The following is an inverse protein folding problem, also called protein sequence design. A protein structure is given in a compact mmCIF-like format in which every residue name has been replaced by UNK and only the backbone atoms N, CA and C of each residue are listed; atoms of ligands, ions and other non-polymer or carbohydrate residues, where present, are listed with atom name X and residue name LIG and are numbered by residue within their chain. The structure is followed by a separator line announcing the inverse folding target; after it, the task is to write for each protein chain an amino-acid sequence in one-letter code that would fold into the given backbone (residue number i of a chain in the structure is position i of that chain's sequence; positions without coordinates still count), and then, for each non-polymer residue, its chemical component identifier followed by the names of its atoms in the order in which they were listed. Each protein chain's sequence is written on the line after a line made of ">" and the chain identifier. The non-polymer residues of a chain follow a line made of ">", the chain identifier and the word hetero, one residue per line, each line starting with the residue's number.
data_IF_095996770055
#
_entry.id   IF_095996770055
#
_cell.length_a   1.000
_cell.length_b   1.000
_cell.length_c   1.000
_cell.angle_alpha   90.00
_cell.angle_beta   90.00
_cell.angle_gamma   90.00
#
_symmetry.space_group_name_H-M   'P 1'
#
loop_
_entity.id
_entity.type
_entity.pdbx_description
1 polymer ?
#
# COMPACT_ATOMS: atom_id res chain seq x y z
N UNK A 1 -25.63 -5.69 25.59
CA UNK A 1 -24.05 -5.38 25.81
C UNK A 1 -23.53 -5.20 26.32
N UNK A 2 -22.14 -6.05 26.41
CA UNK A 2 -21.44 -6.43 27.74
C UNK A 2 -20.69 -4.99 27.98
N UNK A 3 -20.75 -4.25 29.10
CA UNK A 3 -19.84 -2.83 29.21
C UNK A 3 -18.08 -3.13 29.07
N UNK A 4 -17.72 -4.38 28.90
CA UNK A 4 -16.10 -4.62 28.77
C UNK A 4 -16.08 -4.29 26.75
N UNK A 5 -17.14 -4.29 26.31
CA UNK A 5 -16.70 -4.16 24.62
C UNK A 5 -17.15 -2.88 24.44
N UNK A 6 -17.99 -1.82 25.24
CA UNK A 6 -18.05 -0.68 24.87
C UNK A 6 -16.21 0.35 25.32
N UNK A 7 -15.81 -0.34 26.31
CA UNK A 7 -14.89 0.29 26.92
C UNK A 7 -13.51 0.27 25.64
N UNK A 8 -13.48 -1.34 25.31
CA UNK A 8 -12.30 -1.61 24.36
C UNK A 8 -12.58 -1.11 23.29
N UNK A 9 -13.65 -0.66 22.69
CA UNK A 9 -14.12 0.47 21.44
C UNK A 9 -13.76 1.20 21.03
N UNK A 10 -14.06 2.05 22.31
CA UNK A 10 -13.78 3.63 23.27
C UNK A 10 -11.90 4.01 22.51
N UNK A 11 -11.38 2.60 23.38
CA UNK A 11 -9.80 3.56 23.78
C UNK A 11 -8.79 2.86 23.05
N UNK A 12 -8.91 1.95 21.63
CA UNK A 12 -8.11 2.02 20.65
C UNK A 12 -9.13 1.63 19.13
N UNK A 13 -8.53 2.29 18.28
CA UNK A 13 -8.97 2.57 16.92
C UNK A 13 -9.11 0.64 16.63
N UNK A 14 -10.56 0.75 15.52
CA UNK A 14 -10.62 -0.70 15.25
C UNK A 14 -9.46 -0.88 14.30
N UNK A 15 -9.19 0.17 13.44
CA UNK A 15 -7.76 0.04 12.21
C UNK A 15 -6.28 -0.57 13.09
N UNK A 16 -6.00 0.12 14.11
CA UNK A 16 -4.88 -0.51 14.89
C UNK A 16 -5.39 -2.18 14.68
N UNK A 17 -6.53 -2.70 15.51
CA UNK A 17 -6.65 -4.06 16.00
C UNK A 17 -6.50 -4.90 14.20
N UNK A 18 -6.92 -4.81 13.74
CA UNK A 18 -6.77 -5.27 12.31
C UNK A 18 -5.06 -5.66 12.10
N UNK A 19 -4.50 -4.57 11.86
CA UNK A 19 -2.96 -4.79 12.06
C UNK A 19 -1.98 -5.45 13.34
N UNK A 20 -2.96 -5.79 14.71
CA UNK A 20 -1.93 -6.09 15.16
C UNK A 20 -2.89 -7.87 15.50
N UNK A 21 -4.55 -8.02 14.70
CA UNK A 21 -4.52 -9.32 13.84
C UNK A 21 -3.30 -10.55 12.89
N UNK A 22 -2.90 -9.52 12.21
CA UNK A 22 -1.55 -9.73 11.34
C UNK A 22 -0.19 -10.69 12.52
N UNK A 23 -0.04 -9.76 13.15
CA UNK A 23 0.70 -9.84 14.26
C UNK A 23 0.34 -10.87 15.32
N UNK A 24 -1.03 -10.92 15.62
CA UNK A 24 -1.31 -12.58 16.46
C UNK A 24 -1.25 -13.52 15.46
N UNK A 25 -1.46 -14.01 14.40
CA UNK A 25 -1.24 -14.90 13.83
C UNK A 25 0.03 -15.02 13.14
N UNK A 26 0.81 -14.24 13.17
CA UNK A 26 2.02 -14.51 12.71
C UNK A 26 2.87 -14.95 13.78
N UNK A 27 3.04 -14.23 14.75
CA UNK A 27 3.64 -14.93 16.33
C UNK A 27 2.98 -16.11 17.00
N UNK A 28 1.88 -16.56 16.48
CA UNK A 28 1.17 -18.04 17.12
C UNK A 28 2.15 -18.80 15.88
N UNK A 29 1.96 -18.73 14.54
CA UNK A 29 2.84 -19.53 13.43
C UNK A 29 4.24 -19.61 14.20
N UNK A 30 4.65 -18.44 14.32
CA UNK A 30 6.91 -18.51 14.65
C UNK A 30 6.48 -19.19 15.79
N UNK A 31 6.20 -18.87 17.08
CA UNK A 31 5.66 -19.37 18.46
C UNK A 31 6.05 -21.40 18.03
N UNK A 32 4.93 -21.46 17.80
CA UNK A 32 4.63 -23.13 17.42
C UNK A 32 5.55 -23.81 16.58
N UNK A 33 6.21 -22.95 14.91
CA UNK A 33 7.47 -23.25 14.58
C UNK A 33 8.77 -23.19 15.48
N UNK A 34 8.69 -22.43 16.42
CA UNK A 34 9.86 -22.17 17.81
C UNK A 34 9.59 -24.26 18.33
N UNK A 35 8.59 -24.50 18.66
CA UNK A 35 8.26 -25.48 19.75
C UNK A 35 8.78 -26.32 18.82
N UNK A 36 8.47 -26.69 17.53
CA UNK A 36 8.73 -27.60 16.85
C UNK A 36 10.23 -27.86 16.42
N UNK A 37 10.87 -26.55 16.15
CA UNK A 37 12.20 -26.82 16.36
C UNK A 37 13.13 -26.76 17.49
N UNK A 38 12.65 -26.50 18.79
CA UNK A 38 13.71 -27.03 19.99
C UNK A 38 13.13 -28.36 20.15
N UNK A 39 11.93 -28.87 19.76
CA UNK A 39 11.37 -29.90 20.33
C UNK A 39 12.48 -31.26 19.06
N UNK A 40 13.23 -30.79 18.29
CA UNK A 40 13.78 -31.24 16.77
C UNK A 40 12.56 -32.33 16.01
N UNK A 41 11.42 -32.12 16.09
CA UNK A 41 10.53 -32.11 15.29
C UNK A 41 10.73 -31.84 13.84
N UNK A 42 10.90 -30.99 13.98
CA UNK A 42 11.11 -30.05 12.49
C UNK A 42 13.20 -29.83 12.22
N UNK A 43 13.33 -30.56 11.17
CA UNK A 43 14.81 -30.59 10.45
C UNK A 43 15.16 -29.12 9.97
N UNK A 44 14.40 -28.57 10.23
CA UNK A 44 14.76 -26.81 9.23
C UNK A 44 15.53 -26.30 10.18
N UNK A 45 16.53 -25.13 9.79
CA UNK A 45 17.43 -24.38 9.88
C UNK A 45 16.83 -23.02 10.37
N UNK A 46 17.06 -22.65 11.70
CA UNK A 46 16.37 -21.22 11.72
C UNK A 46 17.03 -20.14 10.85
N UNK A 47 18.01 -19.98 10.11
CA UNK A 47 18.90 -19.29 9.46
C UNK A 47 17.65 -19.72 7.56
N UNK A 48 17.22 -20.72 7.50
CA UNK A 48 16.45 -21.11 6.70
C UNK A 48 14.91 -20.43 6.66
N UNK A 49 14.31 -20.28 8.11
CA UNK A 49 13.20 -20.13 8.39
C UNK A 49 12.98 -18.46 8.52
N UNK A 50 14.20 -17.90 9.09
CA UNK A 50 14.74 -16.43 9.01
C UNK A 50 14.36 -15.66 7.75
N UNK A 51 15.00 -16.60 6.20
CA UNK A 51 15.33 -16.22 5.02
C UNK A 51 14.01 -16.37 4.32
N UNK A 52 13.32 -17.31 4.54
CA UNK A 52 11.35 -17.65 4.46
C UNK A 52 10.67 -16.36 4.54
N UNK A 53 10.64 -15.63 6.07
CA UNK A 53 10.06 -14.59 6.80
C UNK A 53 10.76 -13.42 6.12
N UNK A 54 11.52 -13.09 5.37
CA UNK A 54 12.38 -12.23 4.73
C UNK A 54 11.55 -12.14 3.18
N UNK A 55 11.26 -13.40 2.89
CA UNK A 55 10.74 -13.61 1.60
C UNK A 55 9.00 -13.06 1.75
N UNK A 56 8.56 -13.35 2.34
CA UNK A 56 7.49 -13.04 3.07
C UNK A 56 7.12 -11.68 3.29
N UNK A 57 8.22 -10.84 3.74
CA UNK A 57 8.33 -9.66 4.09
C UNK A 57 8.08 -8.58 2.53
N UNK A 58 9.21 -9.19 1.94
CA UNK A 58 8.91 -8.46 0.75
C UNK A 58 8.01 -8.73 -0.38
N UNK A 59 7.25 -9.92 0.15
CA UNK A 59 6.00 -10.16 -1.08
C UNK A 59 4.98 -9.64 -1.11
N UNK A 60 4.76 -8.97 0.12
CA UNK A 60 3.54 -8.60 0.20
C UNK A 60 3.65 -7.06 0.27
N UNK A 61 4.72 -6.62 -0.29
CA UNK A 61 5.09 -5.02 -0.27
C UNK A 61 4.98 -4.89 -2.52
N UNK A 62 5.34 -6.17 -2.66
CA UNK A 62 5.44 -6.49 -4.67
C UNK A 62 3.94 -5.86 -5.02
N UNK A 63 4.00 -5.09 -5.71
CA UNK A 63 2.87 -4.29 -6.88
C UNK A 63 2.21 -5.73 -7.36
N UNK A 64 2.72 -6.34 -8.15
CA UNK A 64 2.00 -7.71 -8.42
C UNK A 64 0.63 -8.21 -7.80
N UNK A 65 2.13 -9.23 -6.66
CA UNK A 65 1.23 -9.92 -5.72
C UNK A 65 0.17 -9.25 -4.98
N UNK A 66 0.70 -7.75 -4.78
CA UNK A 66 -0.86 -7.23 -3.98
C UNK A 66 -2.34 -6.91 -4.43
N UNK A 67 -1.69 -6.80 -6.15
CA UNK A 67 -2.74 -6.81 -7.22
C UNK A 67 -3.27 -8.27 -7.41
N UNK A 68 -2.96 -8.95 -7.28
CA UNK A 68 -3.39 -10.35 -7.46
C UNK A 68 -4.17 -10.57 -6.20
N UNK A 69 -3.66 -9.94 -4.76
CA UNK A 69 -4.66 -10.23 -4.02
C UNK A 69 -5.93 -9.35 -4.06
N UNK A 70 -6.26 -8.17 -4.45
CA UNK A 70 -7.04 -7.30 -4.77
C UNK A 70 -8.09 -8.36 -5.64
N UNK A 71 -7.09 -9.40 -6.96
CA UNK A 71 -8.03 -9.58 -7.70
C UNK A 71 -9.06 -10.85 -7.10
N UNK A 72 -8.27 -11.69 -6.10
CA UNK A 72 -8.83 -12.53 -5.29
C UNK A 72 -10.16 -12.17 -4.68
N UNK A 73 -9.60 -11.05 -3.97
CA UNK A 73 -10.90 -10.87 -3.12
C UNK A 73 -12.11 -10.01 -3.82
N UNK A 74 -12.11 -9.55 -5.00
CA UNK A 74 -13.18 -8.89 -6.08
C UNK A 74 -13.83 -10.59 -6.44
N UNK A 75 -12.92 -11.38 -6.83
CA UNK A 75 -13.99 -12.54 -6.90
C UNK A 75 -14.72 -13.36 -5.66
N UNK A 76 -14.09 -13.42 -4.41
CA UNK A 76 -14.57 -13.91 -3.49
C UNK A 76 -15.89 -13.67 -3.35
N UNK A 77 -16.97 -14.85 -2.88
CA UNK A 77 -18.14 -14.26 -3.03
C UNK A 77 -18.76 -14.35 -1.56
N UNK A 78 -17.93 -15.08 -0.68
CA UNK A 78 -18.52 -15.22 0.83
C UNK A 78 -16.90 -14.58 2.13
N UNK A 79 -17.40 -13.73 2.78
CA UNK A 79 -16.23 -12.93 3.86
C UNK A 79 -15.98 -11.47 3.11
N UNK A 80 -16.25 -11.48 2.01
CA UNK A 80 -15.74 -10.38 1.53
C UNK A 80 -15.27 -9.38 2.18
N UNK A 81 -16.00 -9.12 3.32
CA UNK A 81 -15.19 -7.87 4.29
C UNK A 81 -14.45 -8.02 4.83
N UNK A 82 -14.38 -9.53 5.61
CA UNK A 82 -13.24 -9.87 6.05
C UNK A 82 -11.55 -10.05 5.95
N UNK A 83 -11.82 -10.25 4.33
CA UNK A 83 -10.66 -10.38 3.46
C UNK A 83 -10.17 -9.23 2.74
N UNK A 84 -11.51 -8.00 2.32
CA UNK A 84 -10.55 -7.03 2.14
C UNK A 84 -10.08 -6.49 3.11
N UNK A 85 -10.74 -6.40 4.54
CA UNK A 85 -9.95 -5.76 6.01
C UNK A 85 -8.65 -6.22 6.11
N UNK A 86 -8.30 -7.58 6.32
CA UNK A 86 -7.15 -8.20 5.91
C UNK A 86 -5.95 -7.79 5.05
N UNK A 87 -6.55 -7.41 3.71
CA UNK A 87 -5.98 -7.14 2.65
C UNK A 87 -5.41 -5.77 3.58
N UNK A 88 -6.64 -5.14 3.74
CA UNK A 88 -6.02 -3.09 3.81
C UNK A 88 -5.31 -2.88 4.80
N UNK A 89 -4.92 -4.18 6.05
CA UNK A 89 -4.03 -4.61 6.65
C UNK A 89 -2.89 -4.69 6.51
N UNK A 90 -2.52 -5.40 5.15
CA UNK A 90 -1.47 -6.15 4.79
C UNK A 90 0.13 -5.44 5.21
N UNK A 91 0.04 -4.20 5.87
CA UNK A 91 1.38 -3.74 6.37
C UNK A 91 1.58 -4.49 8.17
N UNK A 92 0.51 -4.91 8.40
CA UNK A 92 0.83 -5.82 9.61
C UNK A 92 1.54 -6.60 9.37
N UNK A 93 1.17 -7.44 7.90
CA UNK A 93 1.98 -8.95 7.55
C UNK A 93 3.73 -8.63 7.31
N UNK A 94 3.84 -7.52 6.84
CA UNK A 94 4.89 -6.75 6.64
C UNK A 94 5.85 -6.91 7.88
N UNK A 95 5.35 -5.88 8.84
CA UNK A 95 5.92 -5.87 10.09
C UNK A 95 6.25 -7.32 11.18
N UNK A 96 5.15 -7.58 10.64
CA UNK A 96 5.18 -9.45 11.92
C UNK A 96 6.30 -9.86 10.79
N UNK A 97 6.73 -10.30 9.86
CA UNK A 97 7.55 -11.09 8.97
C UNK A 97 8.73 -10.29 9.18
N UNK A 98 9.52 -8.85 9.00
CA UNK A 98 10.37 -8.82 9.41
C UNK A 98 10.99 -8.67 10.84
N UNK A 99 10.12 -8.97 11.70
CA UNK A 99 10.88 -9.26 13.14
C UNK A 99 10.79 -11.07 13.48
N UNK A 100 9.72 -11.91 12.94
CA UNK A 100 9.95 -12.74 12.84
C UNK A 100 11.61 -13.43 12.25
N UNK A 101 11.77 -12.49 11.18
CA UNK A 101 12.79 -13.06 10.50
C UNK A 101 14.02 -12.41 11.40
N UNK A 102 13.83 -11.20 12.05
CA UNK A 102 15.51 -10.93 13.13
C UNK A 102 15.08 -12.37 13.95
N UNK A 103 14.46 -12.33 14.82
CA UNK A 103 14.12 -13.77 15.53
C UNK A 103 14.99 -14.66 14.80
N UNK A 104 14.26 -15.16 14.10
CA UNK A 104 14.76 -16.65 13.48
C UNK A 104 16.12 -16.60 13.45
N UNK A 105 17.16 -15.14 12.77
CA UNK A 105 17.96 -15.23 12.23
C UNK A 105 19.06 -15.32 13.42
N UNK A 106 18.53 -14.49 14.85
CA UNK A 106 18.84 -14.79 16.21
C UNK A 106 18.83 -15.86 17.01
N UNK A 107 18.39 -16.90 16.56
CA UNK A 107 18.21 -17.94 16.96
C UNK A 107 19.33 -19.06 16.52
N UNK A 108 18.99 -18.72 15.09
CA UNK A 108 20.12 -19.45 14.01
C UNK A 108 21.26 -18.94 14.35
N UNK A 109 21.81 -17.89 14.92
CA UNK A 109 23.19 -17.54 15.36
C UNK A 109 23.72 -18.07 16.79
N UNK A 110 22.73 -18.11 17.82
CA UNK A 110 22.70 -18.41 18.99
C UNK A 110 23.27 -20.41 18.93
N UNK A 111 22.11 -20.74 18.08
CA UNK A 111 21.79 -22.41 18.60
C UNK A 111 22.39 -23.42 17.28
N UNK A 112 22.27 -23.12 16.38
CA UNK A 112 23.42 -23.24 15.05
C UNK A 112 25.05 -23.20 14.97
N UNK A 113 25.67 -23.96 14.93
CA UNK A 113 27.02 -23.85 14.38
C UNK A 113 27.43 -23.41 13.53
N UNK A 114 28.03 -22.11 13.32
CA UNK A 114 28.20 -21.30 12.59
C UNK A 114 29.49 -20.74 12.58
N UNK A 115 30.18 -20.46 11.05
CA UNK A 115 31.70 -20.36 11.25
C UNK A 115 31.65 -18.43 11.51
N UNK A 116 33.01 -17.90 11.75
CA UNK A 116 32.70 -16.02 12.07
C UNK A 116 32.31 -15.44 10.79
N UNK A 117 32.26 -15.87 9.42
CA UNK A 117 31.66 -15.53 8.28
C UNK A 117 30.15 -15.56 8.54
N UNK A 118 29.27 -16.25 8.85
CA UNK A 118 28.41 -16.40 9.01
C UNK A 118 28.01 -15.55 10.26
N UNK A 119 28.85 -15.31 11.20
CA UNK A 119 28.32 -14.89 12.42
C UNK A 119 28.28 -13.34 12.52
N UNK A 120 29.73 -12.93 11.42
CA UNK A 120 29.57 -11.39 11.38
C UNK A 120 28.49 -11.08 10.46
N UNK A 121 28.55 -11.67 9.47
CA UNK A 121 27.47 -11.08 8.46
C UNK A 121 25.88 -11.05 8.98
N UNK A 122 25.56 -12.26 9.39
CA UNK A 122 24.36 -12.13 10.57
C UNK A 122 24.08 -11.10 11.79
N UNK A 123 25.10 -10.77 12.37
CA UNK A 123 24.81 -9.70 13.37
C UNK A 123 24.75 -8.66 12.69
N UNK A 124 25.51 -8.29 11.73
CA UNK A 124 25.32 -7.09 10.92
C UNK A 124 23.62 -7.13 9.94
N UNK A 125 23.11 -8.19 9.65
CA UNK A 125 21.87 -7.86 9.13
C UNK A 125 20.64 -7.71 10.73
N UNK A 126 21.24 -8.43 11.33
CA UNK A 126 20.10 -8.37 12.50
C UNK A 126 20.61 -6.42 13.18
N UNK A 127 21.50 -5.93 13.27
CA UNK A 127 21.72 -4.30 13.41
C UNK A 127 21.20 -3.35 12.45
N UNK A 128 21.34 -3.71 11.13
CA UNK A 128 20.26 -3.48 9.69
C UNK A 128 18.84 -3.48 10.27
N UNK A 129 18.18 -4.42 10.59
CA UNK A 129 17.28 -4.80 10.94
C UNK A 129 16.45 -3.85 11.70
N UNK A 130 17.38 -3.60 12.91
CA UNK A 130 17.19 -2.77 14.31
C UNK A 130 17.10 -1.57 13.95
N UNK A 131 17.79 -1.13 13.10
CA UNK A 131 18.41 0.46 12.64
C UNK A 131 16.79 0.65 11.45
N UNK A 132 16.58 -0.18 10.93
CA UNK A 132 15.16 0.20 9.93
C UNK A 132 13.99 0.43 10.76
N UNK A 133 13.91 -1.05 11.84
CA UNK A 133 12.88 -0.81 13.05
C UNK A 133 12.73 0.03 13.70
N UNK A 134 13.18 0.76 14.24
CA UNK A 134 13.67 1.97 15.25
C UNK A 134 13.11 3.15 14.78
N UNK A 135 13.24 3.16 13.39
CA UNK A 135 12.68 4.16 12.10
C UNK A 135 11.21 3.86 11.95
N UNK A 136 10.72 2.84 12.02
CA UNK A 136 9.56 2.63 11.53
C UNK A 136 8.28 2.94 12.65
N UNK A 137 8.76 2.69 13.33
CA UNK A 137 8.29 2.85 15.06
C UNK A 137 7.22 4.06 14.53
N UNK A 138 5.70 3.70 14.87
CA UNK A 138 4.88 4.40 14.12
C UNK A 138 4.68 6.64 14.71
N UNK A 139 5.52 6.55 16.10
CA UNK A 139 5.47 7.73 16.56
C UNK A 139 6.84 8.23 15.77
N UNK A 140 7.89 7.92 15.25
CA UNK A 140 9.23 8.25 14.89
C UNK A 140 8.79 8.26 13.31
N UNK A 141 8.05 7.81 12.45
CA UNK A 141 7.40 7.46 11.36
C UNK A 141 6.87 8.46 10.91
N UNK A 142 5.88 8.84 11.70
CA UNK A 142 5.05 10.03 11.40
C UNK A 142 5.37 11.38 11.12
N UNK A 143 6.14 11.52 12.41
CA UNK A 143 7.33 12.74 12.65
C UNK A 143 8.16 12.73 11.89
N UNK A 144 8.93 12.07 11.62
CA UNK A 144 10.19 12.13 10.44
C UNK A 144 9.87 10.96 9.16
N UNK A 145 8.89 11.61 8.58
CA UNK A 145 8.94 10.13 7.46
C UNK A 145 9.54 10.24 6.53
N UNK A 146 10.13 11.51 5.57
CA UNK A 146 11.38 11.40 4.75
C UNK A 146 12.70 10.68 5.21
N UNK A 147 12.70 10.50 6.16
CA UNK A 147 13.89 10.21 7.23
C UNK A 147 13.93 8.59 7.48
N UNK A 148 12.48 7.93 7.97
CA UNK A 148 12.35 7.33 8.08
C UNK A 148 12.42 5.93 6.45
N UNK A 149 11.48 6.90 5.31
CA UNK A 149 12.06 6.65 3.68
C UNK A 149 13.42 6.28 3.58
N UNK A 150 13.79 7.13 3.76
CA UNK A 150 15.69 7.38 3.15
C UNK A 150 16.04 6.62 3.90
N UNK A 151 16.15 6.05 5.23
CA UNK A 151 16.79 4.87 6.16
C UNK A 151 16.20 3.64 5.62
N UNK A 152 14.61 3.22 5.52
CA UNK A 152 14.63 1.82 4.72
C UNK A 152 14.97 2.21 3.31
N UNK A 153 14.72 2.50 2.96
CA UNK A 153 15.57 2.54 1.88
C UNK A 153 17.16 1.90 1.10
N UNK A 154 17.98 3.05 1.58
CA UNK A 154 19.32 2.59 1.57
C UNK A 154 19.80 1.49 2.28
N UNK A 155 19.55 1.50 3.60
CA UNK A 155 19.52 0.53 4.58
C UNK A 155 19.07 -0.54 4.09
N UNK A 156 17.60 -0.91 3.66
CA UNK A 156 16.95 -2.17 2.75
C UNK A 156 18.32 -2.66 1.42
N UNK A 157 18.51 -1.88 0.81
CA UNK A 157 19.75 -1.90 -0.17
C UNK A 157 21.17 -2.67 -0.03
N UNK A 158 21.18 -1.66 1.24
CA UNK A 158 22.67 -2.57 1.72
C UNK A 158 22.54 -4.03 2.44
N UNK A 159 21.11 -4.30 3.22
CA UNK A 159 20.66 -5.50 3.72
C UNK A 159 20.65 -6.52 3.00
N UNK A 160 20.21 -6.46 1.57
CA UNK A 160 19.93 -7.00 0.53
C UNK A 160 21.42 -7.55 0.25
N UNK A 161 22.59 -6.72 0.17
CA UNK A 161 23.54 -7.06 -0.41
C UNK A 161 24.38 -7.81 0.85
N UNK A 162 23.99 -7.40 1.99
CA UNK A 162 24.72 -8.36 2.91
C UNK A 162 24.03 -10.09 3.29
N UNK A 163 22.74 -9.49 3.07
CA UNK A 163 22.36 -11.19 2.93
C UNK A 163 22.69 -12.02 1.56
N UNK A 164 23.25 -11.52 0.33
CA UNK A 164 23.66 -12.14 -0.76
C UNK A 164 25.10 -12.87 0.01
N UNK A 165 25.86 -11.99 0.68
CA UNK A 165 27.16 -12.38 1.56
C UNK A 165 27.05 -13.12 2.35
N UNK A 166 25.54 -12.99 3.19
CA UNK A 166 25.70 -14.12 4.31
C UNK A 166 25.23 -15.35 3.68
N UNK A 167 24.26 -15.04 3.02
CA UNK A 167 23.91 -16.89 2.20
C UNK A 167 25.49 -17.49 1.52
N UNK A 168 25.84 -16.93 0.99
CA UNK A 168 27.36 -17.23 0.14
C UNK A 168 28.04 -18.06 2.07
N UNK A 169 28.51 -16.87 2.91
CA UNK A 169 29.03 -17.35 3.71
C UNK A 169 28.43 -19.39 4.28
N UNK A 170 26.99 -19.32 4.25
CA UNK A 170 26.49 -20.46 4.70
C UNK A 170 26.63 -21.46 4.09
N UNK A 171 27.18 -21.04 2.55
CA UNK A 171 27.66 -22.57 1.23
C UNK A 171 28.82 -22.74 2.15
N UNK A 172 29.91 -22.03 2.00
CA UNK A 172 31.34 -22.07 2.28
C UNK A 172 31.43 -23.01 3.87
N UNK A 173 30.15 -22.71 5.04
CA UNK A 173 30.40 -23.10 5.76
C UNK A 173 30.04 -25.05 5.54
N UNK A 174 28.99 -24.88 4.82
CA UNK A 174 28.25 -26.38 4.64
C UNK A 174 29.04 -27.22 3.65
N UNK A 175 29.38 -26.90 2.61
CA UNK A 175 30.60 -27.23 1.39
C UNK A 175 31.98 -27.07 1.16
N UNK A 176 32.68 -26.58 2.05
CA UNK A 176 33.71 -26.58 1.84
C UNK A 176 34.63 -26.02 0.20
N UNK A 177 33.73 -25.63 -0.39
CA UNK A 177 33.82 -25.92 -1.84
C UNK A 177 32.54 -24.97 -2.54
N UNK A 178 32.82 -24.25 -3.75
CA UNK A 178 31.48 -24.13 -4.44
C UNK A 178 31.58 -25.22 -5.47
N UNK A 179 30.40 -25.96 -4.87
CA UNK A 179 29.44 -27.38 -5.13
C UNK A 179 28.44 -26.25 -6.19
N UNK A 180 28.20 -27.23 -7.42
CA UNK A 180 27.35 -26.49 -7.99
C UNK A 180 25.52 -26.61 -7.55
N UNK A 181 26.30 -27.74 -6.60
CA UNK A 181 24.65 -28.54 -5.75
C UNK A 181 24.29 -27.44 -5.25
N UNK A 182 25.67 -26.71 -4.91
CA UNK A 182 24.74 -25.56 -3.44
C UNK A 182 23.99 -24.44 -4.02
N UNK A 183 23.42 -24.45 -5.30
CA UNK A 183 22.74 -23.45 -6.06
C UNK A 183 21.47 -23.92 -5.93
N UNK A 184 21.15 -24.91 -5.74
CA UNK A 184 19.67 -25.91 -5.30
C UNK A 184 19.69 -25.90 -3.85
N UNK A 185 20.31 -25.37 -2.67
CA UNK A 185 20.01 -25.23 -1.86
C UNK A 185 18.68 -24.42 -1.41
N UNK A 186 17.86 -24.54 -0.52
CA UNK A 186 16.69 -23.85 -0.34
C UNK A 186 17.08 -22.02 -0.18
N UNK A 187 18.02 -22.15 0.99
CA UNK A 187 17.95 -20.53 1.40
C UNK A 187 18.61 -19.88 -0.17
N UNK A 188 19.46 -20.42 -0.99
CA UNK A 188 19.91 -19.84 -1.97
C UNK A 188 18.49 -19.21 -3.17
N UNK A 189 17.57 -20.59 -3.26
CA UNK A 189 16.86 -20.27 -4.39
C UNK A 189 15.87 -19.22 -3.94
N UNK A 190 15.27 -19.09 -2.39
CA UNK A 190 14.53 -18.32 -2.08
C UNK A 190 15.05 -16.43 -1.87
N UNK A 191 16.75 -16.25 -1.76
CA UNK A 191 17.20 -15.34 -2.24
C UNK A 191 17.29 -14.90 -3.59
N UNK A 192 17.15 -15.78 -4.64
CA UNK A 192 17.52 -15.37 -5.84
C UNK A 192 15.41 -14.85 -5.79
N UNK A 193 14.49 -15.41 -5.60
CA UNK A 193 13.87 -15.24 -5.80
C UNK A 193 12.95 -13.90 -4.92
N UNK A 194 13.80 -13.71 -3.74
CA UNK A 194 13.77 -12.21 -3.35
C UNK A 194 14.04 -11.33 -4.31
N UNK A 195 15.37 -11.23 -4.89
CA UNK A 195 16.21 -10.81 -5.58
C UNK A 195 15.42 -10.27 -6.54
N UNK A 196 14.58 -11.36 -7.43
CA UNK A 196 13.69 -11.15 -8.89
C UNK A 196 12.91 -9.92 -8.15
N UNK A 197 12.02 -10.37 -6.90
CA UNK A 197 10.74 -9.50 -6.72
C UNK A 197 11.22 -8.18 -6.47
N UNK A 198 12.19 -7.91 -5.90
CA UNK A 198 12.71 -6.66 -5.41
C UNK A 198 13.27 -5.93 -6.89
N UNK A 199 14.07 -6.45 -7.63
CA UNK A 199 14.09 -6.26 -9.21
C UNK A 199 13.20 -5.66 -10.29
N UNK A 200 12.09 -6.41 -10.19
CA UNK A 200 11.64 -6.57 -11.17
C UNK A 200 10.43 -5.30 -11.38
N UNK A 201 10.41 -4.34 -10.41
CA UNK A 201 9.63 -3.06 -10.65
C UNK A 201 10.42 -2.16 -10.99
N UNK A 202 11.73 -2.60 -10.72
CA UNK A 202 12.78 -1.20 -11.11
C UNK A 202 13.42 -1.66 -12.84
N UNK A 203 13.57 -3.10 -12.98
CA UNK A 203 13.39 -3.44 -14.42
C UNK A 203 12.52 -2.62 -15.36
N UNK A 204 11.37 -2.55 -15.17
CA UNK A 204 10.28 -2.35 -15.55
C UNK A 204 9.64 -0.81 -15.73
N UNK A 205 10.99 -0.08 -15.04
CA UNK A 205 10.75 1.85 -15.34
C UNK A 205 11.53 2.14 -16.66
N UNK A 206 10.33 3.33 -17.35
CA UNK A 206 10.05 3.56 -18.58
C UNK A 206 10.44 5.17 -18.15
N UNK A 207 11.05 6.01 -19.21
CA UNK A 207 10.87 7.32 -19.48
C UNK A 207 9.98 7.32 -20.63
N UNK A 208 8.92 8.18 -19.84
CA UNK A 208 7.58 8.60 -20.89
C UNK A 208 7.51 10.26 -21.28
N UNK A 209 7.06 10.15 -22.17
CA UNK A 209 6.79 11.74 -22.70
C UNK A 209 5.37 12.24 -21.87
N UNK A 210 4.92 13.29 -21.24
CA UNK A 210 3.99 13.63 -20.39
C UNK A 210 3.80 15.14 -20.89
N UNK A 211 2.33 15.15 -20.90
CA UNK A 211 1.62 16.26 -21.13
C UNK A 211 0.81 16.62 -20.30
N UNK A 212 1.62 17.97 -19.64
CA UNK A 212 0.63 18.61 -18.15
C UNK A 212 -0.11 19.68 -18.38
N UNK A 213 -1.46 19.63 -17.59
CA UNK A 213 -2.39 20.25 -17.83
C UNK A 213 -3.06 20.82 -16.22
N UNK A 214 -2.59 22.48 -16.25
CA UNK A 214 -3.35 22.68 -14.44
C UNK A 214 -4.73 23.69 -14.55
N UNK A 215 -5.42 23.38 -14.56
CA UNK A 215 -7.56 23.52 -14.73
C UNK A 215 -7.18 24.78 -13.36
N UNK A 216 -6.47 24.52 -12.56
CA UNK A 216 -6.27 25.22 -10.97
C UNK A 216 -5.09 25.30 -10.49
N UNK A 217 -4.97 26.74 -9.45
CA UNK A 217 -3.00 26.38 -8.80
C UNK A 217 -3.09 25.19 -7.86
N UNK A 218 -4.73 24.75 -7.48
CA UNK A 218 -4.21 23.44 -6.32
C UNK A 218 -4.58 22.18 -6.98
N UNK A 219 -4.28 22.17 -8.50
CA UNK A 219 -4.52 20.70 -9.49
C UNK A 219 -3.71 21.31 -10.68
N UNK A 220 -2.93 19.60 -10.58
CA UNK A 220 -1.62 19.60 -11.75
C UNK A 220 -2.46 18.35 -12.57
N UNK A 221 -2.96 18.29 -14.07
CA UNK A 221 -3.06 16.94 -14.76
C UNK A 221 -1.73 16.48 -15.47
N UNK A 222 -1.69 15.03 -15.69
CA UNK A 222 -0.42 14.63 -15.94
C UNK A 222 -0.94 13.56 -17.07
N UNK A 223 -0.83 13.27 -17.94
CA UNK A 223 -1.29 12.80 -19.08
C UNK A 223 -0.07 11.85 -19.70
N UNK A 224 -0.34 10.73 -19.79
CA UNK A 224 0.80 9.89 -20.39
C UNK A 224 0.25 8.89 -21.48
N UNK A 225 0.99 8.25 -22.19
CA UNK A 225 0.69 7.04 -22.97
C UNK A 225 0.02 5.79 -22.50
N UNK A 226 -0.72 4.88 -23.28
CA UNK A 226 -1.36 3.86 -22.83
C UNK A 226 -2.64 4.37 -22.31
N UNK A 227 -3.99 3.68 -22.67
CA UNK A 227 -5.27 3.92 -21.70
C UNK A 227 -5.56 2.82 -20.71
N UNK A 228 -5.07 1.81 -21.28
CA UNK A 228 -5.77 0.11 -20.90
C UNK A 228 -4.83 -0.05 -19.27
N UNK A 229 -6.10 0.15 -18.47
CA UNK A 229 -5.68 -0.19 -17.58
C UNK A 229 -6.90 -0.73 -16.44
N UNK A 230 -7.48 -1.64 -15.43
CA UNK A 230 -8.26 -1.73 -14.70
C UNK A 230 -9.09 -1.00 -13.67
N UNK A 231 -10.03 -0.35 -13.33
CA UNK A 231 -10.26 0.70 -12.56
C UNK A 231 -9.79 0.13 -11.18
N UNK A 232 -9.68 1.71 -10.53
CA UNK A 232 -8.82 1.13 -8.89
C UNK A 232 -7.43 0.46 -8.81
N UNK A 233 -6.70 1.05 -10.26
CA UNK A 233 -5.64 1.07 -10.60
C UNK A 233 -4.43 2.07 -10.44
N UNK A 234 -3.19 2.10 -9.94
CA UNK A 234 -2.31 3.34 -9.82
C UNK A 234 -1.02 3.39 -10.69
N UNK A 235 -0.58 4.26 -10.27
CA UNK A 235 0.71 4.58 -11.03
C UNK A 235 2.03 4.80 -10.36
N UNK A 236 3.01 4.64 -10.50
CA UNK A 236 4.03 5.39 -9.73
C UNK A 236 4.45 6.24 -10.88
N UNK A 237 4.81 7.46 -10.34
CA UNK A 237 5.61 8.65 -10.94
C UNK A 237 7.14 9.29 -10.23
N UNK A 238 8.16 9.53 -10.98
CA UNK A 238 9.25 10.27 -10.34
C UNK A 238 9.78 11.17 -11.52
N UNK A 239 9.73 12.58 -11.34
CA UNK A 239 10.11 13.72 -12.08
C UNK A 239 11.67 13.82 -11.90
N UNK A 240 12.47 12.96 -11.44
CA UNK A 240 13.85 12.63 -11.00
C UNK A 240 14.65 11.72 -10.78
N UNK A 241 14.03 10.95 -11.02
CA UNK A 241 14.14 8.77 -10.89
C UNK A 241 14.61 8.80 -9.25
N UNK A 242 14.28 9.56 -8.02
CA UNK A 242 15.11 9.59 -6.77
C UNK A 242 13.36 9.71 -5.57
N UNK A 243 12.81 10.38 -6.41
CA UNK A 243 11.59 10.34 -5.37
C UNK A 243 9.91 9.87 -6.00
N UNK A 244 9.55 9.07 -5.30
CA UNK A 244 8.72 7.88 -6.24
C UNK A 244 7.29 8.20 -5.75
N UNK A 245 6.08 8.90 -6.13
CA UNK A 245 4.87 9.29 -5.68
C UNK A 245 3.78 8.14 -6.47
N UNK A 246 2.83 7.60 -5.68
CA UNK A 246 1.80 6.68 -6.41
C UNK A 246 0.39 7.82 -6.15
N UNK A 247 -0.16 7.65 -7.62
CA UNK A 247 -1.05 8.33 -8.27
C UNK A 247 -2.22 7.24 -8.38
N UNK A 248 -3.41 7.49 -8.40
CA UNK A 248 -4.46 6.61 -8.99
C UNK A 248 -4.68 7.00 -10.58
N UNK A 249 -4.71 5.93 -11.39
CA UNK A 249 -5.10 6.38 -13.06
C UNK A 249 -6.71 7.24 -12.80
N UNK A 250 -6.97 8.10 -13.03
CA UNK A 250 -8.52 8.82 -12.91
C UNK A 250 -8.91 9.21 -13.95
N UNK A 251 -8.30 9.04 -15.23
CA UNK A 251 -8.79 9.15 -16.70
C UNK A 251 -8.12 8.60 -17.85
N UNK A 252 -9.08 7.40 -18.41
CA UNK A 252 -8.41 6.59 -19.16
C UNK A 252 -9.24 7.39 -20.50
N UNK A 253 -8.19 7.98 -22.09
CA UNK A 253 -8.88 7.20 -22.96
C UNK A 253 -8.52 6.78 -24.24
N UNK A 254 -9.29 5.61 -24.52
CA UNK A 254 -9.29 4.40 -25.11
C UNK A 254 -8.56 5.15 -26.72
N UNK A 255 -9.48 6.14 -27.35
CA UNK A 255 -9.35 6.87 -28.82
C UNK A 255 -8.12 7.35 -28.63
N UNK A 256 -7.31 7.77 -27.90
CA UNK A 256 -6.37 8.73 -27.82
C UNK A 256 -5.40 7.77 -27.65
N UNK A 257 -5.49 6.55 -26.78
CA UNK A 257 -4.37 5.71 -25.92
C UNK A 257 -3.71 6.09 -25.21
N UNK A 258 -4.69 6.86 -24.24
CA UNK A 258 -3.95 8.13 -23.07
C UNK A 258 -4.33 7.68 -22.15
N UNK A 259 -3.49 7.73 -20.66
CA UNK A 259 -4.24 7.78 -19.40
C UNK A 259 -3.60 9.36 -18.53
N UNK A 260 -4.77 9.61 -17.61
CA UNK A 260 -4.20 10.83 -16.90
C UNK A 260 -4.01 10.53 -15.24
N UNK A 261 -3.34 11.11 -14.58
CA UNK A 261 -3.44 11.27 -13.10
C UNK A 261 -3.53 12.65 -12.90
N UNK A 262 -4.47 12.77 -11.15
CA UNK A 262 -4.97 14.08 -10.92
C UNK A 262 -3.80 14.18 -9.98
N UNK A 263 -3.03 15.11 -9.78
CA UNK A 263 -2.17 15.81 -8.79
C UNK A 263 -2.41 16.70 -8.17
N UNK A 264 -3.31 16.40 -7.05
CA UNK A 264 -3.26 18.09 -6.10
C UNK A 264 -2.20 18.71 -5.34
N UNK A 265 -1.89 19.61 -4.98
CA UNK A 265 -0.92 20.70 -4.36
C UNK A 265 -1.14 20.50 -2.36
N UNK A 266 -0.86 19.34 -2.44
CA UNK A 266 -0.95 18.70 -0.71
C UNK A 266 -0.17 18.84 -0.40
N UNK A 267 1.18 17.95 -0.67
CA UNK A 267 2.48 17.79 -0.13
C UNK A 267 3.44 18.67 -0.83
N UNK A 268 4.60 18.12 -0.34
CA UNK A 268 5.48 19.76 -0.83
C UNK A 268 6.39 19.46 -2.24
N UNK A 269 6.26 17.79 -2.06
CA UNK A 269 6.47 17.63 -3.87
C UNK A 269 5.65 17.89 -4.81
N UNK A 270 4.29 17.87 -4.06
CA UNK A 270 2.95 17.94 -5.42
C UNK A 270 2.60 19.67 -5.45
N UNK A 271 3.20 20.70 -4.48
CA UNK A 271 3.25 21.92 -4.23
C UNK A 271 4.69 22.44 -5.57
N UNK A 272 5.66 21.81 -5.26
CA UNK A 272 6.23 21.42 -5.94
C UNK A 272 6.25 21.70 -7.84
N UNK A 273 5.57 20.40 -8.19
CA UNK A 273 5.36 20.31 -9.24
C UNK A 273 4.26 21.46 -9.73
N UNK A 274 3.37 21.59 -9.14
CA UNK A 274 2.14 22.85 -9.44
C UNK A 274 3.14 24.27 -9.60
N UNK A 275 3.93 24.79 -9.02
CA UNK A 275 4.42 25.81 -8.80
C UNK A 275 5.82 25.82 -10.09
N UNK A 276 6.12 24.63 -10.63
CA UNK A 276 7.53 24.48 -11.48
C UNK A 276 6.51 24.02 -12.86
N UNK A 277 5.42 23.82 -12.94
CA UNK A 277 4.38 24.31 -13.85
C UNK A 277 4.27 25.32 -14.28
N UNK A 278 3.71 26.84 -13.45
CA UNK A 278 3.90 27.82 -13.73
C UNK A 278 5.34 28.40 -14.26
N UNK A 279 6.31 28.17 -13.71
CA UNK A 279 7.45 28.72 -13.89
C UNK A 279 8.08 28.16 -15.00
N UNK A 280 7.30 27.05 -15.98
CA UNK A 280 7.74 26.47 -17.18
C UNK A 280 9.26 25.53 -16.63
N UNK A 281 9.40 24.70 -15.65
CA UNK A 281 10.48 24.53 -15.34
C UNK A 281 10.28 22.83 -15.30
N UNK A 282 9.21 22.16 -15.64
CA UNK A 282 8.75 20.67 -15.64
C UNK A 282 9.99 19.70 -16.95
N UNK A 283 9.66 18.74 -16.05
CA UNK A 283 10.52 18.10 -17.79
C UNK A 283 9.35 17.89 -18.55
N UNK A 284 10.37 17.57 -19.80
CA UNK A 284 9.07 16.65 -21.14
C UNK A 284 9.18 15.58 -20.90
N UNK A 285 10.28 14.59 -20.32
CA UNK A 285 10.09 13.29 -20.04
C UNK A 285 10.34 13.17 -17.97
N UNK A 286 8.91 12.00 -17.99
CA UNK A 286 8.56 11.60 -16.24
C UNK A 286 9.13 10.35 -16.06
N UNK A 287 9.58 9.54 -15.37
CA UNK A 287 10.15 8.44 -15.06
C UNK A 287 8.15 7.57 -14.45
N UNK A 288 8.15 6.32 -15.34
CA UNK A 288 6.77 5.93 -14.91
C UNK A 288 7.11 4.30 -15.02
N UNK A 289 6.51 3.65 -13.42
CA UNK A 289 6.55 2.07 -13.51
C UNK A 289 5.84 1.70 -14.79
N UNK A 290 5.81 0.92 -15.39
CA UNK A 290 5.15 0.10 -16.14
C UNK A 290 3.89 -1.01 -15.60
N UNK A 291 4.27 -1.41 -14.77
CA UNK A 291 3.93 -2.62 -14.02
C UNK A 291 2.92 -1.27 -13.29
N UNK A 292 1.30 -1.31 -13.15
CA UNK A 292 0.48 -0.39 -12.56
C UNK A 292 0.02 -1.78 -11.65
N UNK A 293 0.03 -1.15 -10.42
CA UNK A 293 -0.73 -2.14 -9.28
C UNK A 293 -1.98 -1.70 -9.02
N UNK A 294 -2.75 -2.62 -9.01
CA UNK A 294 -4.21 -2.50 -8.19
C UNK A 294 -4.39 -2.06 -6.86
N UNK A 295 -4.91 -0.98 -6.19
CA UNK A 295 -4.83 -0.67 -5.24
C UNK A 295 -6.51 -0.42 -4.52
N UNK A 296 -6.57 -0.64 -3.38
CA UNK A 296 -8.03 -0.59 -2.71
C UNK A 296 -8.77 0.04 -3.17
N UNK A 297 -9.09 0.93 -3.93
CA UNK A 297 -10.40 1.09 -5.04
C UNK A 297 -10.81 -0.07 -5.89
N UNK A 298 -10.01 -0.96 -6.11
CA UNK A 298 -10.12 -2.15 -6.79
C UNK A 298 -10.83 -3.18 -6.15
N UNK A 299 -10.99 -3.21 -5.10
CA UNK A 299 -12.07 -4.10 -4.33
C UNK A 299 -13.29 -3.80 -4.24
N UNK A 300 -13.80 -2.14 -4.87
CA UNK A 300 -15.06 -1.90 -5.23
C UNK A 300 -15.68 -3.08 -5.86
N UNK A 301 -15.10 -3.64 -6.30
CA UNK A 301 -16.27 -4.86 -7.63
C UNK A 301 -16.51 -6.20 -6.78
N UNK A 302 -16.17 -6.27 -5.64
CA UNK A 302 -16.40 -6.92 -4.75
C UNK A 302 -18.11 -6.85 -4.13
N UNK A 303 -18.62 -6.04 -4.51
CA UNK A 303 -19.59 -5.09 -3.79
C UNK A 303 -21.16 -5.01 -4.60
N UNK A 304 -21.91 -4.72 -4.56
CA UNK A 304 -23.29 -4.58 -5.62
C UNK A 304 -23.63 -3.28 -5.76
N UNK A 305 -23.57 -2.48 -3.81
CA UNK A 305 -23.93 -1.29 -3.57
C UNK A 305 -22.76 -0.64 -3.02
N UNK A 306 -21.95 0.72 -3.39
CA UNK A 306 -20.81 1.34 -2.77
C UNK A 306 -21.10 2.48 -2.62
N UNK A 307 -20.82 3.07 -1.68
CA UNK A 307 -20.71 4.97 -1.85
C UNK A 307 -19.22 4.85 -1.31
N UNK A 308 -18.70 5.88 -2.38
CA UNK A 308 -17.42 6.36 -2.47
C UNK A 308 -17.42 7.83 -1.77
N UNK A 309 -16.31 7.84 -1.44
CA UNK A 309 -16.42 9.07 -0.32
C UNK A 309 -15.33 9.82 -0.95
N UNK A 310 -15.26 10.75 -0.89
CA UNK A 310 -13.89 11.39 -1.70
C UNK A 310 -14.20 13.25 -0.99
N UNK A 311 -12.71 13.54 -0.40
CA UNK A 311 -12.66 14.82 -0.17
C UNK A 311 -11.75 15.37 -1.15
N UNK A 312 -11.66 16.84 -1.77
CA UNK A 312 -11.57 17.49 -2.42
C UNK A 312 -10.71 16.96 -3.16
N UNK A 313 -9.34 16.67 -4.16
CA UNK A 313 -8.85 16.36 -4.83
C UNK A 313 -9.12 14.30 -4.87
N UNK A 314 -9.52 14.25 -3.80
CA UNK A 314 -9.66 12.97 -3.08
C UNK A 314 -10.51 12.23 -4.58
N UNK A 315 -11.30 12.64 -5.39
CA UNK A 315 -12.25 12.40 -6.44
C UNK A 315 -11.04 11.58 -7.53
N UNK A 316 -10.16 11.95 -7.39
CA UNK A 316 -9.29 11.39 -8.52
C UNK A 316 -9.29 9.83 -8.77
N UNK A 317 -9.14 8.85 -7.68
CA UNK A 317 -9.56 7.19 -7.66
C UNK A 317 -11.05 7.18 -8.04
N UNK A 318 -11.98 8.18 -7.94
CA UNK A 318 -13.02 8.09 -8.00
C UNK A 318 -13.67 7.96 -9.41
N UNK A 319 -13.06 8.90 -10.23
CA UNK A 319 -13.20 9.08 -11.97
C UNK A 319 -13.50 7.91 -12.61
N UNK A 320 -12.68 6.91 -12.31
CA UNK A 320 -12.86 6.12 -13.56
C UNK A 320 -14.16 5.12 -13.39
N UNK A 321 -14.98 5.14 -12.14
CA UNK A 321 -16.07 4.81 -11.56
C UNK A 321 -17.30 5.99 -11.75
N UNK A 322 -16.95 7.00 -11.87
CA UNK A 322 -17.90 8.13 -12.63
C UNK A 322 -18.14 8.30 -13.84
N UNK A 323 -16.99 7.55 -15.05
CA UNK A 323 -16.81 8.40 -16.26
C UNK A 323 -17.77 7.08 -16.99
N UNK A 324 -17.45 6.01 -16.50
CA UNK A 324 -17.62 4.65 -17.20
C UNK A 324 -18.22 4.11 -15.72
N UNK A 325 -19.61 3.75 -15.56
CA UNK A 325 -19.92 3.08 -14.50
C UNK A 325 -19.79 1.24 -14.52
N UNK A 326 -19.40 0.58 -13.07
CA UNK A 326 -19.72 -0.77 -13.64
C UNK A 326 -20.69 -1.26 -13.59
N UNK A 327 -21.22 -2.72 -14.57
CA UNK A 327 -22.07 -3.06 -15.04
C UNK A 327 -22.90 -3.69 -13.46
N UNK A 328 -21.90 -3.92 -12.81
CA UNK A 328 -22.62 -5.69 -12.01
C UNK A 328 -22.35 -4.39 -10.49
N UNK A 329 -21.60 -3.13 -9.91
CA UNK A 329 -21.72 -2.27 -8.87
C UNK A 329 -22.39 -1.13 -9.47
N UNK A 330 -23.76 -0.65 -8.62
CA UNK A 330 -24.11 0.61 -8.08
C UNK A 330 -23.77 1.45 -7.24
N UNK A 331 -22.34 2.50 -8.06
CA UNK A 331 -21.70 3.22 -7.25
C UNK A 331 -22.47 4.95 -7.07
N UNK A 332 -22.65 5.15 -5.65
CA UNK A 332 -23.23 6.55 -4.89
C UNK A 332 -21.47 7.55 -4.97
N UNK A 333 -21.77 8.34 -5.20
CA UNK A 333 -20.80 9.71 -4.53
C UNK A 333 -21.01 10.79 -3.71
N UNK A 334 -20.53 10.96 -2.69
CA UNK A 334 -20.43 11.66 -1.84
C UNK A 334 -19.11 12.69 -2.02
N UNK A 335 -19.12 13.63 -2.54
CA UNK A 335 -18.21 14.59 -2.75
C UNK A 335 -18.18 15.88 -1.76
N UNK A 336 -17.60 16.06 -0.69
CA UNK A 336 -17.21 16.60 0.31
C UNK A 336 -16.06 17.65 -0.26
N UNK A 337 -16.32 18.93 -0.65
CA UNK A 337 -15.15 19.92 -1.44
C UNK A 337 -15.55 21.39 -1.37
N UNK A 338 -14.60 21.96 -1.79
CA UNK A 338 -15.11 23.60 -1.75
C UNK A 338 -14.93 24.16 -2.75
N UNK A 339 -16.35 24.75 -3.33
CA UNK A 339 -16.33 25.50 -4.45
C UNK A 339 -15.83 24.52 -5.44
N UNK A 340 -17.10 23.35 -6.04
CA UNK A 340 -16.94 21.95 -6.80
C UNK A 340 -16.29 22.39 -8.28
N UNK A 341 -17.17 23.35 -9.55
CA UNK A 341 -16.94 23.82 -10.09
C UNK A 341 -16.02 24.67 -10.61
N UNK A 342 -15.49 25.61 -9.37
CA UNK A 342 -14.58 26.93 -9.85
C UNK A 342 -12.80 25.76 -9.63
N UNK A 343 -12.77 25.25 -8.54
CA UNK A 343 -11.51 24.56 -8.22
C UNK A 343 -10.95 23.28 -9.24
N UNK A 344 -12.01 22.42 -9.49
CA UNK A 344 -11.81 21.47 -10.14
C UNK A 344 -12.20 21.53 -11.79
N UNK A 345 -12.67 22.64 -12.23
CA UNK A 345 -13.09 22.53 -13.92
C UNK A 345 -14.47 22.27 -14.23
N UNK A 346 -14.88 22.65 -15.17
CA UNK A 346 -15.89 22.95 -15.96
C UNK A 346 -15.97 20.80 -16.76
N UNK A 347 -15.27 20.44 -17.28
CA UNK A 347 -14.92 19.24 -16.88
C UNK A 347 -15.33 17.81 -15.92
N UNK A 348 -14.91 18.30 -15.06
CA UNK A 348 -14.82 16.89 -13.89
C UNK A 348 -16.33 17.53 -13.26
N UNK A 349 -16.78 18.38 -13.52
CA UNK A 349 -17.94 18.77 -12.89
C UNK A 349 -18.80 18.55 -13.88
N UNK A 350 -18.90 18.54 -15.52
CA UNK A 350 -19.86 17.90 -15.54
C UNK A 350 -20.07 16.41 -15.69
N UNK A 351 -18.26 15.58 -15.57
CA UNK A 351 -18.76 14.07 -15.37
C UNK A 351 -19.33 14.01 -14.13
N UNK A 352 -19.27 14.81 -12.90
CA UNK A 352 -20.28 14.14 -11.75
C UNK A 352 -21.51 14.32 -11.80
N UNK A 353 -22.22 15.74 -12.71
CA UNK A 353 -23.51 15.95 -13.15
C UNK A 353 -24.46 14.74 -13.54
N UNK A 354 -23.69 14.36 -14.08
CA UNK A 354 -23.96 13.24 -15.39
C UNK A 354 -24.22 11.99 -14.26
N UNK A 355 -23.59 11.68 -12.85
CA UNK A 355 -24.56 10.92 -12.30
C UNK A 355 -25.66 10.82 -11.26
N UNK A 356 -25.95 12.10 -11.66
CA UNK A 356 -27.29 13.00 -11.26
C UNK A 356 -28.59 11.23 -11.37
N UNK A 357 -29.47 10.90 -10.15
CA UNK A 357 -29.01 11.51 -8.87
C UNK A 357 -27.94 10.72 -7.73
N UNK A 358 -27.16 9.83 -8.65
CA UNK A 358 -26.12 9.10 -7.41
C UNK A 358 -25.46 9.81 -7.29
N UNK A 359 -25.17 10.59 -6.98
CA UNK A 359 -24.23 11.93 -6.09
C UNK A 359 -24.65 12.43 -4.82
N UNK A 360 -24.25 13.35 -4.22
CA UNK A 360 -24.56 13.94 -2.93
C UNK A 360 -23.09 15.21 -2.76
N UNK A 361 -23.51 16.55 -3.17
CA UNK A 361 -22.30 17.46 -2.95
C UNK A 361 -22.07 17.81 -1.42
N UNK A 362 -21.23 17.85 -0.85
CA UNK A 362 -21.10 19.14 0.72
C UNK A 362 -20.09 19.86 0.46
N UNK A 363 -20.95 21.09 -0.04
CA UNK A 363 -19.99 22.27 -0.16
C UNK A 363 -19.33 23.04 1.26
N UNK A 364 -17.76 22.48 1.40
CA UNK A 364 -16.95 23.03 3.01
C UNK A 364 -17.40 24.42 2.96
N UNK A 365 -17.26 25.55 1.75
CA UNK A 365 -17.36 26.45 2.34
C UNK A 365 -18.79 27.50 2.80
N UNK A 366 -19.70 26.41 2.69
CA UNK A 366 -20.91 26.73 2.82
C UNK A 366 -21.92 25.95 4.13
N UNK A 367 -21.17 24.70 4.38
CA UNK A 367 -21.75 23.73 5.46
C UNK A 367 -20.53 23.35 6.46
N UNK A 368 -19.38 24.00 5.65
CA UNK A 368 -18.17 23.70 7.12
C UNK A 368 -17.85 22.49 6.89
N UNK A 369 -16.84 21.91 7.52
CA UNK A 369 -16.25 20.16 7.30
C UNK A 369 -17.19 19.32 8.17
N UNK A 370 -17.43 18.78 7.62
CA UNK A 370 -18.56 17.44 8.07
C UNK A 370 -17.52 16.55 8.68
N UNK A 371 -18.53 15.62 9.71
CA UNK A 371 -17.97 14.78 10.63
C UNK A 371 -18.50 13.52 10.16
N UNK A 372 -18.27 12.14 10.72
CA UNK A 372 -18.22 10.86 10.04
C UNK A 372 -19.47 10.50 9.93
N UNK A 373 -20.71 11.22 10.76
CA UNK A 373 -22.20 11.12 10.49
C UNK A 373 -22.54 11.52 9.08
N UNK A 374 -22.19 11.88 8.63
CA UNK A 374 -22.69 12.23 6.85
C UNK A 374 -22.70 11.10 5.78
N UNK A 375 -21.73 10.13 6.53
CA UNK A 375 -20.81 9.43 5.50
C UNK A 375 -22.24 8.43 6.22
N UNK A 376 -22.06 7.91 7.69
CA UNK A 376 -23.07 6.86 7.78
C UNK A 376 -24.67 7.16 7.17
N UNK A 377 -25.17 8.25 7.39
CA UNK A 377 -25.88 8.82 7.07
C UNK A 377 -26.25 8.68 5.30
N UNK A 378 -25.25 8.44 4.31
CA UNK A 378 -25.00 8.08 3.28
C UNK A 378 -24.97 6.65 3.20
N UNK A 379 -24.80 5.99 3.70
CA UNK A 379 -24.47 5.24 3.30
C UNK A 379 -25.75 4.07 3.64
N UNK A 380 -26.60 4.44 4.70
CA UNK A 380 -28.02 4.32 5.19
C UNK A 380 -28.97 4.32 4.25
N UNK A 381 -28.92 5.68 3.75
CA UNK A 381 -29.68 5.90 2.40
C UNK A 381 -29.31 5.55 1.32
N UNK A 382 -28.60 5.50 0.56
CA UNK A 382 -28.02 4.49 -0.39
C UNK A 382 -28.18 3.33 -0.38
N UNK A 383 -28.50 2.56 0.83
CA UNK A 383 -28.49 1.40 0.70
C UNK A 383 -27.21 0.49 0.55
N UNK A 384 -25.98 1.12 0.76
CA UNK A 384 -24.56 0.58 0.10
C UNK A 384 -24.21 -0.57 1.33
N UNK A 385 -23.83 -1.49 0.73
CA UNK A 385 -23.01 -2.50 1.45
C UNK A 385 -21.23 -2.18 2.06
N UNK A 386 -20.99 -1.24 1.30
CA UNK A 386 -19.88 -0.67 1.52
C UNK A 386 -19.47 0.52 1.45
N UNK A 387 -18.31 1.05 1.97
CA UNK A 387 -17.67 2.59 1.88
C UNK A 387 -16.51 2.91 1.38
N UNK A 388 -16.14 3.83 0.77
CA UNK A 388 -14.53 3.33 0.12
C UNK A 388 -14.64 5.16 0.36
N UNK A 389 -13.18 5.33 0.97
CA UNK A 389 -13.14 6.91 1.82
C UNK A 389 -11.70 7.41 0.97
N UNK A 390 -11.77 8.17 -0.12
CA UNK A 390 -10.47 8.82 -0.64
C UNK A 390 -10.68 10.11 0.02
N UNK A 391 -9.63 10.47 1.59
CA UNK A 391 -9.59 11.65 1.83
C UNK A 391 -8.03 11.67 2.36
N UNK A 392 -7.91 13.44 3.41
CA UNK A 392 -6.49 13.40 4.23
C UNK A 392 -6.49 12.15 5.40
N UNK A 393 -5.61 11.80 5.98
CA UNK A 393 -5.33 10.51 7.13
C UNK A 393 -5.93 10.72 8.43
N UNK A 394 -6.45 12.23 8.77
CA UNK A 394 -7.21 12.16 9.67
C UNK A 394 -8.82 11.92 9.60
N UNK A 395 -9.17 12.54 8.79
CA UNK A 395 -10.74 12.40 8.27
C UNK A 395 -11.22 10.88 8.03
N UNK A 396 -10.02 9.90 6.97
CA UNK A 396 -9.93 8.42 6.81
C UNK A 396 -10.48 7.41 7.94
N UNK A 397 -9.11 8.06 9.06
CA UNK A 397 -9.02 7.32 10.14
C UNK A 397 -10.68 7.78 11.18
N UNK A 398 -11.24 8.53 11.02
CA UNK A 398 -11.71 8.99 11.63
C UNK A 398 -13.17 8.31 11.46
N UNK A 399 -13.51 8.25 9.89
CA UNK A 399 -14.28 7.75 9.36
C UNK A 399 -14.74 6.13 9.54
N UNK A 400 -13.23 5.22 9.56
CA UNK A 400 -13.21 3.94 9.14
C UNK A 400 -13.63 3.63 10.78
N UNK A 401 -13.07 4.42 11.58
CA UNK A 401 -13.24 4.46 13.38
C UNK A 401 -14.65 4.21 13.55
N UNK A 402 -15.11 5.37 13.50
CA UNK A 402 -16.79 5.49 13.72
C UNK A 402 -17.93 4.46 12.57
N UNK A 403 -17.41 3.77 11.38
CA UNK A 403 -18.04 2.92 11.07
C UNK A 403 -17.92 1.49 11.37
N UNK A 404 -16.64 0.95 11.39
CA UNK A 404 -16.10 -0.17 11.82
C UNK A 404 -16.93 -0.48 13.64
N UNK A 405 -17.03 0.44 14.36
CA UNK A 405 -17.90 0.27 15.65
C UNK A 405 -19.01 0.41 15.39
N UNK A 406 -20.08 0.53 14.14
CA UNK A 406 -21.06 -0.02 14.04
C UNK A 406 -20.95 -1.30 12.71
N UNK A 407 -20.15 -2.41 12.82
CA UNK A 407 -19.90 -3.54 11.67
C UNK A 407 -20.32 -3.15 10.12
N UNK A 408 -19.96 -1.50 10.28
CA UNK A 408 -19.97 -0.96 8.73
C UNK A 408 -19.27 -1.33 8.29
N UNK A 409 -18.53 -1.64 6.93
CA UNK A 409 -17.71 -2.03 5.54
C UNK A 409 -17.16 -1.04 5.49
N UNK A 410 -16.14 -0.45 5.51
CA UNK A 410 -15.37 0.53 5.26
C UNK A 410 -13.86 0.58 5.02
N UNK A 411 -13.05 0.86 3.89
CA UNK A 411 -12.17 1.08 3.44
C UNK A 411 -11.69 2.74 2.64
N UNK A 412 -10.27 2.68 3.13
CA UNK A 412 -9.88 4.34 2.69
C UNK A 412 -8.28 4.21 2.62
N UNK A 413 -7.69 4.75 1.54
CA UNK A 413 -6.51 6.13 1.59
C UNK A 413 -5.75 5.94 2.93
N UNK A 414 -4.91 4.97 3.42
CA UNK A 414 -4.01 4.92 4.38
C UNK A 414 -2.59 4.99 3.96
N UNK A 415 -1.54 5.42 4.69
CA UNK A 415 -0.28 5.54 4.40
C UNK A 415 0.43 3.87 4.45
N UNK A 416 -0.08 2.92 5.08
CA UNK A 416 -0.02 1.50 5.11
C UNK A 416 -0.66 0.77 4.33
N UNK A 417 -1.84 1.07 3.53
CA UNK A 417 -2.19 0.20 2.60
C UNK A 417 -2.37 0.49 1.22
#
# INVERSE_FOLDING_TARGET
>A
MHPIKAWYHQTIPDYITCHQIWLIIHVLVTTTLCVLYLTHIIQISGGTIAVCELLFGVLVRNEIFIASLHLLVALTPCFKYEFNRMLHCIGGLHVSSAFAAFFWLLISLICERHGSGVRITGGIILFLILCISSTAMPIVRRRFHNTFERIHRYIGWTSLFILIVHVIFIQLDNFNSFSTKALFNVPVLILLVIIIIILLPWICIRKVLVQYDQPSKDLTILTFPRAIYPYGSFTRISLDGYEWHAFAIALSDPCMDQHSVLVAAAGDWTKTLADDYRNNKLPQYVWIRQIKGLGFMYSIHAYRRVLIVCTGSGIAPALPYIKDPLPTTHTHLLWIAKKHEEIYGEYIWKLVQKLHPHYTLHDTSVNGRPGPQLVEDQFWKTNSEAVFVVSNEKFTIEVINALWRKDIPCFGALFDS
#
